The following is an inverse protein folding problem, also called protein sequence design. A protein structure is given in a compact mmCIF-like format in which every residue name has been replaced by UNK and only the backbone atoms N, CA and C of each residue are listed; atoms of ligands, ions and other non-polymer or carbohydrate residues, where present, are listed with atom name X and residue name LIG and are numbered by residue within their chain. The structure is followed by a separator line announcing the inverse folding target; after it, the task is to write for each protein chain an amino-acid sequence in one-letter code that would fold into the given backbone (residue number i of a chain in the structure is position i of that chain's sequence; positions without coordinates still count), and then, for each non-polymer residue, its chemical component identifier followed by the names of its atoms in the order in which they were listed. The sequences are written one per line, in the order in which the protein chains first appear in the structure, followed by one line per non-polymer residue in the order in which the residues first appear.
data_IF_058619987104
#
_entry.id   IF_058619987104
#
_cell.length_a   1.000
_cell.length_b   1.000
_cell.length_c   1.000
_cell.angle_alpha   90.00
_cell.angle_beta   90.00
_cell.angle_gamma   90.00
#
_symmetry.space_group_name_H-M   'P 1'
#
loop_
_entity.id
_entity.type
_entity.pdbx_description
1 polymer ?
#
# COMPACT_ATOMS: atom_id res chain seq x y z
N UNK A 1 0.36 -14.04 -5.30
CA UNK A 1 0.48 -13.00 -4.21
C UNK A 1 1.20 -12.40 -4.81
N UNK A 2 0.80 -10.90 -4.22
CA UNK A 2 1.26 -9.46 -4.79
C UNK A 2 2.49 -9.20 -3.39
N UNK A 3 3.68 -8.67 -4.13
CA UNK A 3 4.67 -8.69 -3.77
C UNK A 3 4.83 -6.54 -3.59
N UNK A 4 4.28 -5.92 -4.52
CA UNK A 4 4.21 -4.31 -4.10
C UNK A 4 3.37 -4.27 -5.57
N UNK A 5 3.06 -3.21 -5.77
CA UNK A 5 2.53 -2.57 -6.72
C UNK A 5 3.01 -1.02 -7.10
N UNK A 6 3.26 -0.71 -8.31
CA UNK A 6 3.84 0.37 -8.57
C UNK A 6 3.11 1.12 -9.96
N UNK A 7 2.37 2.01 -8.88
CA UNK A 7 1.45 3.02 -10.36
C UNK A 7 0.97 4.32 -9.96
N UNK A 8 0.25 4.87 -10.83
CA UNK A 8 -0.03 6.35 -10.29
C UNK A 8 -1.02 6.33 -9.28
N UNK A 9 -0.30 7.67 -8.76
CA UNK A 9 -1.37 8.17 -7.73
C UNK A 9 -2.39 8.80 -8.32
N UNK A 10 -3.31 8.12 -7.88
CA UNK A 10 -4.91 8.58 -8.18
C UNK A 10 -5.42 9.93 -7.34
N UNK A 11 -5.92 8.98 -5.86
CA UNK A 11 -5.69 9.42 -4.98
C UNK A 11 -4.87 9.31 -3.46
N UNK A 12 -5.19 10.15 -2.64
CA UNK A 12 -3.97 10.05 -1.36
C UNK A 12 -4.45 10.86 -0.34
N UNK A 13 -5.30 9.85 1.14
CA UNK A 13 -5.31 10.77 2.00
C UNK A 13 -4.39 9.79 3.46
N UNK A 14 -4.35 10.44 4.58
CA UNK A 14 -3.82 9.71 5.42
C UNK A 14 -4.26 8.53 6.09
N UNK A 15 -4.95 7.72 5.26
CA UNK A 15 -5.04 6.29 5.89
C UNK A 15 -5.00 5.67 4.66
N UNK A 16 -5.20 5.95 3.30
CA UNK A 16 -4.70 5.24 1.99
C UNK A 16 -4.51 5.65 0.68
N UNK A 17 -3.70 4.87 0.04
CA UNK A 17 -3.91 5.50 -1.35
C UNK A 17 -4.09 4.61 -2.68
N UNK A 18 -4.86 5.17 -3.79
CA UNK A 18 -5.27 4.35 -5.14
C UNK A 18 -4.18 4.53 -5.83
N UNK A 19 -3.33 3.61 -6.00
CA UNK A 19 -2.61 3.36 -7.06
C UNK A 19 -3.24 2.58 -8.15
N UNK A 20 -2.66 3.12 -9.31
CA UNK A 20 -3.32 2.89 -10.99
C UNK A 20 -2.14 2.27 -12.02
N UNK A 21 -2.32 1.38 -12.11
CA UNK A 21 -1.58 0.59 -12.66
C UNK A 21 -2.34 -0.26 -13.94
N UNK A 22 -2.28 0.17 -15.52
CA UNK A 22 -2.97 -0.54 -16.68
C UNK A 22 -4.22 -0.67 -16.30
N UNK A 23 -4.70 0.97 -15.76
CA UNK A 23 -5.91 1.09 -15.67
C UNK A 23 -6.86 0.51 -14.66
N UNK A 24 -6.09 -0.73 -14.03
CA UNK A 24 -6.80 -0.42 -12.54
C UNK A 24 -5.95 -0.24 -10.98
N UNK A 25 -7.35 0.71 -10.64
CA UNK A 25 -7.14 1.29 -9.69
C UNK A 25 -6.87 0.45 -7.96
N UNK A 26 -6.01 0.21 -7.34
CA UNK A 26 -5.47 -0.40 -6.41
C UNK A 26 -5.88 0.14 -5.61
N UNK A 27 -6.64 0.17 -4.06
CA UNK A 27 -6.80 0.89 -2.77
C UNK A 27 -6.37 0.07 -1.82
N UNK A 28 -4.95 0.57 -1.32
CA UNK A 28 -4.14 0.37 -0.24
C UNK A 28 -3.97 1.07 0.79
N UNK A 29 -4.42 0.52 2.03
CA UNK A 29 -4.26 1.22 3.49
C UNK A 29 -3.09 0.90 3.68
N UNK A 30 -2.37 2.69 4.15
CA UNK A 30 -0.73 2.93 4.96
C UNK A 30 -1.19 3.67 6.07
N UNK A 31 0.00 3.98 6.67
CA UNK A 31 0.56 4.32 7.68
C UNK A 31 0.47 6.05 7.44
N UNK A 32 0.31 6.51 8.58
CA UNK A 32 0.41 8.32 8.40
C UNK A 32 2.05 8.23 7.65
N UNK A 33 3.17 7.66 8.12
CA UNK A 33 4.16 7.69 7.74
C UNK A 33 4.31 7.66 6.39
N UNK A 34 3.76 6.82 6.11
CA UNK A 34 3.88 6.19 4.51
C UNK A 34 2.81 6.92 4.05
N UNK A 35 2.09 7.97 4.34
CA UNK A 35 1.51 8.80 3.54
C UNK A 35 2.70 10.36 3.39
N UNK A 36 3.05 10.67 4.32
CA UNK A 36 3.87 11.73 4.58
C UNK A 36 4.99 11.45 3.25
N UNK A 37 5.69 10.02 3.29
CA UNK A 37 6.22 9.83 1.96
C UNK A 37 5.83 9.72 0.85
N UNK A 38 5.10 9.70 0.66
CA UNK A 38 3.89 9.67 -0.88
C UNK A 38 3.54 11.07 -1.13
N UNK A 39 3.00 12.46 -0.07
CA UNK A 39 2.81 13.54 -0.50
C UNK A 39 3.65 14.14 -1.38
N UNK A 40 2.94 14.75 -2.43
CA UNK A 40 3.38 15.35 -3.12
C UNK A 40 4.38 14.85 -4.21
N UNK A 41 4.30 13.25 -4.74
CA UNK A 41 4.60 12.47 -5.79
C UNK A 41 3.21 11.85 -6.22
N UNK A 42 3.53 12.06 -7.83
CA UNK A 42 3.05 11.63 -8.45
C UNK A 42 2.57 10.31 -9.29
N UNK A 43 3.63 9.44 -8.52
CA UNK A 43 3.75 7.80 -9.10
C UNK A 43 4.53 7.01 -7.42
N UNK A 44 4.20 5.92 -7.43
CA UNK A 44 4.74 4.94 -6.39
C UNK A 44 5.23 3.77 -6.39
N UNK A 45 5.79 2.96 -5.63
CA UNK A 45 6.36 1.28 -5.70
C UNK A 45 5.89 1.68 -3.74
N UNK A 46 4.88 0.78 -3.65
CA UNK A 46 4.19 1.01 -2.58
C UNK A 46 4.51 -0.98 -1.99
N UNK A 47 5.35 -1.65 -1.01
CA UNK A 47 5.04 -2.65 -0.86
C UNK A 47 3.92 -3.53 -0.35
N UNK A 48 3.65 -4.60 -0.67
CA UNK A 48 2.37 -4.87 -0.25
C UNK A 48 2.13 -6.24 0.70
N UNK A 49 1.49 -6.11 1.91
CA UNK A 49 1.16 -7.04 2.32
C UNK A 49 -0.48 -7.34 2.20
N UNK A 50 -0.49 -8.93 1.56
CA UNK A 50 -2.10 -8.68 1.28
C UNK A 50 -3.12 -9.57 2.16
N UNK A 51 -4.03 -9.00 3.01
CA UNK A 51 -4.48 -9.76 3.70
C UNK A 51 -6.20 -10.52 3.55
N UNK A 52 -6.40 -11.57 3.72
CA UNK A 52 -7.29 -11.82 3.68
C UNK A 52 -8.42 -12.49 4.53
N UNK A 53 -9.50 -12.36 4.48
CA UNK A 53 -10.73 -13.16 5.48
C UNK A 53 -11.70 -13.60 4.48
N UNK A 54 -12.69 -14.56 5.18
CA UNK A 54 -14.06 -14.81 4.36
C UNK A 54 -14.43 -14.38 3.58
N UNK A 55 -14.80 -12.88 3.95
CA UNK A 55 -15.47 -12.21 3.28
C UNK A 55 -15.02 -10.35 3.16
N UNK A 56 -13.75 -10.30 2.97
CA UNK A 56 -12.58 -9.33 3.21
C UNK A 56 -11.23 -9.31 2.75
N UNK A 57 -10.98 -8.89 1.46
CA UNK A 57 -9.47 -8.57 1.30
C UNK A 57 -8.92 -7.11 1.38
N UNK A 58 -8.05 -7.15 1.98
CA UNK A 58 -6.92 -5.88 2.53
C UNK A 58 -5.76 -6.17 1.85
N UNK A 59 -5.22 -4.91 1.09
CA UNK A 59 -3.83 -4.44 0.93
C UNK A 59 -3.58 -3.79 2.08
N UNK A 60 -2.43 -3.90 2.47
CA UNK A 60 -2.01 -2.85 3.69
C UNK A 60 -0.10 -2.47 3.04
N UNK A 61 -0.10 -1.46 2.51
CA UNK A 61 1.17 -0.65 1.74
C UNK A 61 2.51 -0.20 3.04
N UNK A 62 3.25 -0.33 2.23
CA UNK A 62 4.64 0.09 3.18
C UNK A 62 5.47 0.79 1.82
N UNK A 63 6.12 1.91 2.48
CA UNK A 63 7.00 2.07 1.43
C UNK A 63 8.94 1.57 1.48
N UNK A 64 8.79 0.78 2.71
CA UNK A 64 10.18 0.20 2.29
C UNK A 64 9.72 -1.72 2.55
N UNK A 65 10.92 -2.89 2.05
CA UNK A 65 10.25 -4.22 2.21
C UNK A 65 10.50 -4.10 3.96
N UNK A 66 11.89 -3.50 4.66
CA UNK A 66 12.15 -3.00 5.83
C UNK A 66 10.69 -2.66 6.93
N UNK A 67 9.96 -1.89 6.37
CA UNK A 67 9.13 -2.09 7.25
C UNK A 67 7.51 -2.80 7.18
N UNK A 68 7.39 -3.67 5.63
CA UNK A 68 6.76 -4.98 5.91
C UNK A 68 7.26 -5.56 6.60
N UNK A 69 8.53 -5.79 6.43
CA UNK A 69 8.67 -7.31 7.38
C UNK A 69 8.71 -7.06 8.88
N UNK A 70 8.68 -5.56 9.14
CA UNK A 70 8.40 -5.38 10.23
C UNK A 70 7.09 -5.64 11.22
N UNK A 71 5.91 -5.02 9.91
CA UNK A 71 4.73 -5.30 9.88
C UNK A 71 4.13 -6.76 10.49
N UNK A 72 4.94 -7.54 9.62
CA UNK A 72 4.64 -9.21 9.36
C UNK A 72 4.89 -10.02 10.54
N UNK A 73 5.87 -9.20 11.24
CA UNK A 73 6.45 -9.93 12.61
C UNK A 73 5.80 -9.29 13.91
N UNK A 74 5.18 -8.18 13.62
CA UNK A 74 4.24 -7.57 15.02
C UNK A 74 2.88 -8.12 14.97
N UNK A 75 2.18 -8.96 13.54
CA UNK A 75 1.04 -9.29 13.65
C UNK A 75 0.91 -11.10 13.74
N UNK A 76 1.99 -11.38 13.65
CA UNK A 76 2.36 -12.93 13.88
C UNK A 76 2.77 -13.60 12.67
#
# INVERSE_FOLDING_TARGET
MIDYIKGNITELNPTEVILECYGIGYRILISLQTYEGLNGKSDAKVYIHHYMREDEELYYGFATKDERELFRLLIG
#
